data_IF_480019537686
#
_entry.id   IF_480019537686
#
_cell.length_a   1.000
_cell.length_b   1.000
_cell.length_c   1.000
_cell.angle_alpha   90.00
_cell.angle_beta   90.00
_cell.angle_gamma   90.00
#
_symmetry.space_group_name_H-M   'P 1'
#
loop_
_entity.id
_entity.type
_entity.pdbx_description
1 polymer ?
#
# COMPACT_ATOMS: atom_id res chain seq x y z
N UNK A 1 65.68 46.49 49.98
CA UNK A 1 66.09 45.53 50.04
C UNK A 1 65.52 45.27 48.39
N UNK A 2 66.76 44.79 47.76
CA UNK A 2 66.90 43.76 46.65
C UNK A 2 65.77 44.05 45.37
N UNK A 3 66.28 44.83 43.93
CA UNK A 3 67.51 44.75 43.33
C UNK A 3 66.98 45.03 42.09
N UNK A 4 67.84 45.95 41.73
CA UNK A 4 68.68 46.04 40.42
C UNK A 4 68.46 44.67 39.14
N UNK A 5 68.26 44.89 37.84
CA UNK A 5 69.01 45.50 37.13
C UNK A 5 68.21 45.03 35.74
N UNK A 6 68.02 45.27 34.37
CA UNK A 6 69.94 46.06 34.12
C UNK A 6 69.00 46.85 32.71
N UNK A 7 69.51 48.08 32.68
CA UNK A 7 69.79 48.80 31.50
C UNK A 7 69.98 48.10 30.17
N UNK A 8 69.36 48.67 28.76
CA UNK A 8 70.79 48.89 27.73
C UNK A 8 69.61 49.70 26.66
N UNK A 9 69.49 50.68 26.24
CA UNK A 9 69.64 51.38 24.90
C UNK A 9 70.57 51.85 24.22
N UNK A 10 71.14 51.59 23.04
CA UNK A 10 72.51 52.15 22.39
C UNK A 10 71.97 51.51 20.83
N UNK A 11 72.32 52.39 20.18
CA UNK A 11 71.60 52.69 19.04
C UNK A 11 72.45 51.82 17.84
N UNK A 12 72.05 51.03 16.47
CA UNK A 12 72.12 50.55 15.57
C UNK A 12 72.76 51.63 14.58
N UNK A 13 74.00 51.48 13.65
CA UNK A 13 73.94 51.69 11.90
C UNK A 13 74.44 50.47 11.09
N UNK A 14 73.79 50.85 9.78
CA UNK A 14 74.42 50.46 8.45
C UNK A 14 73.80 48.89 8.19
N UNK A 15 73.05 49.13 7.15
CA UNK A 15 73.50 50.06 5.81
C UNK A 15 73.05 48.99 4.74
N UNK A 16 72.82 49.39 3.84
CA UNK A 16 72.21 49.31 1.82
C UNK A 16 71.51 48.50 1.40
N UNK A 17 70.96 48.61 0.29
CA UNK A 17 69.42 49.03 -0.59
C UNK A 17 69.57 47.23 -1.37
N UNK A 18 68.45 47.22 -1.80
CA UNK A 18 68.12 45.94 -2.91
C UNK A 18 67.85 45.17 -2.32
N UNK A 19 66.22 44.11 -2.57
CA UNK A 19 65.79 44.81 -4.09
C UNK A 19 64.32 43.99 -3.78
N UNK A 20 63.17 44.80 -4.12
CA UNK A 20 61.60 44.74 -4.56
C UNK A 20 61.24 43.40 -5.43
N UNK A 21 61.64 42.05 -4.87
CA UNK A 21 60.76 41.25 -4.96
C UNK A 21 60.13 39.93 -4.42
N UNK A 22 59.90 40.25 -2.96
CA UNK A 22 59.22 39.37 -2.02
C UNK A 22 58.09 39.64 -1.17
N UNK A 23 56.82 40.34 -1.57
CA UNK A 23 55.77 40.67 -1.00
C UNK A 23 54.55 40.13 -1.69
N UNK A 24 55.01 39.73 -3.01
CA UNK A 24 53.17 38.89 -3.87
C UNK A 24 53.08 37.58 -3.57
N UNK A 25 53.90 36.54 -3.19
CA UNK A 25 54.03 35.25 -2.74
C UNK A 25 53.40 34.88 -1.53
N UNK A 26 53.06 35.75 -0.41
CA UNK A 26 52.28 35.05 0.75
C UNK A 26 50.77 35.87 0.88
N UNK A 27 50.54 37.12 0.02
CA UNK A 27 48.82 36.86 -0.42
C UNK A 27 48.22 36.60 -0.89
N UNK A 28 49.06 35.10 -1.47
CA UNK A 28 48.62 34.33 -2.20
C UNK A 28 48.33 32.52 -1.85
N UNK A 29 48.94 32.54 -0.64
CA UNK A 29 48.88 31.61 0.26
C UNK A 29 47.61 31.22 1.35
N UNK A 30 46.90 32.99 1.49
CA UNK A 30 46.42 32.76 2.78
C UNK A 30 44.91 33.07 2.07
N UNK A 31 45.04 33.05 0.47
CA UNK A 31 43.71 33.09 -0.06
C UNK A 31 42.94 31.89 -0.55
N UNK A 32 43.70 30.70 -0.43
CA UNK A 32 43.05 29.10 -1.17
C UNK A 32 42.50 28.48 -0.41
N UNK A 33 41.80 28.32 1.12
CA UNK A 33 41.23 27.69 1.88
C UNK A 33 39.42 28.41 2.20
N UNK A 34 39.28 28.49 1.06
CA UNK A 34 37.72 29.07 1.40
C UNK A 34 37.17 29.25 -0.35
N UNK A 35 37.43 28.57 -1.13
CA UNK A 35 36.85 27.41 -2.44
C UNK A 35 35.79 26.64 -1.74
N UNK A 36 34.78 27.17 -1.03
CA UNK A 36 33.57 26.31 -1.13
C UNK A 36 33.33 25.67 -1.94
N UNK A 37 33.85 24.25 -2.24
CA UNK A 37 32.96 23.44 -3.29
C UNK A 37 31.38 23.70 -2.64
N UNK A 38 30.59 24.69 -4.05
CA UNK A 38 29.11 24.36 -4.10
C UNK A 38 29.71 23.84 -5.19
N UNK A 39 29.32 22.15 -4.59
CA UNK A 39 29.10 20.87 -5.53
C UNK A 39 27.35 21.64 -6.01
N UNK A 40 27.34 22.52 -6.65
CA UNK A 40 26.33 22.62 -7.50
C UNK A 40 25.96 21.22 -8.54
N UNK A 41 25.27 20.46 -7.55
CA UNK A 41 24.74 19.09 -8.55
C UNK A 41 23.25 20.24 -9.58
N UNK A 42 23.35 19.96 -10.82
CA UNK A 42 22.33 20.63 -11.75
C UNK A 42 21.27 19.76 -11.07
N UNK A 43 20.05 20.41 -10.36
CA UNK A 43 18.68 19.71 -9.53
C UNK A 43 17.99 20.04 -10.73
N UNK A 44 18.00 19.31 -11.91
CA UNK A 44 17.26 19.50 -13.18
C UNK A 44 15.79 18.79 -12.44
N UNK A 45 15.27 19.96 -11.74
CA UNK A 45 13.40 19.65 -11.47
C UNK A 45 12.94 19.72 -12.97
N UNK A 46 12.58 18.87 -13.57
CA UNK A 46 11.53 18.48 -14.75
C UNK A 46 12.21 18.39 -15.89
N UNK A 47 13.56 17.90 -16.47
CA UNK A 47 14.48 17.74 -18.07
C UNK A 47 14.38 18.65 -18.14
N UNK A 48 14.48 20.13 -18.07
CA UNK A 48 14.95 21.07 -18.44
C UNK A 48 13.63 21.67 -19.50
N UNK A 49 12.52 21.26 -18.92
CA UNK A 49 11.11 22.20 -19.17
C UNK A 49 10.99 23.20 -18.39
N UNK A 50 10.25 24.13 -18.39
CA UNK A 50 9.92 25.58 -17.44
C UNK A 50 9.45 24.88 -16.11
N UNK A 51 9.64 25.02 -15.33
CA UNK A 51 9.53 25.10 -14.00
C UNK A 51 8.02 26.37 -13.84
N UNK A 52 6.83 25.65 -13.29
CA UNK A 52 5.90 26.68 -13.56
C UNK A 52 5.64 27.34 -11.85
N UNK A 53 5.50 28.64 -11.64
CA UNK A 53 5.54 29.09 -9.98
C UNK A 53 3.97 28.26 -9.55
N UNK A 54 4.13 27.24 -8.76
CA UNK A 54 3.18 26.69 -7.90
C UNK A 54 3.75 25.14 -7.58
N UNK A 55 4.86 24.15 -8.55
CA UNK A 55 5.04 23.31 -8.58
C UNK A 55 5.87 23.15 -6.68
N UNK A 56 5.26 22.29 -6.14
CA UNK A 56 5.79 22.48 -4.62
C UNK A 56 6.61 21.09 -4.90
N UNK A 57 7.33 20.95 -3.66
CA UNK A 57 8.46 19.83 -3.22
C UNK A 57 8.20 18.16 -4.11
N UNK A 58 8.21 17.82 -4.96
CA UNK A 58 7.81 16.66 -5.54
C UNK A 58 8.63 15.75 -4.91
N UNK A 59 7.99 14.98 -3.71
CA UNK A 59 8.36 14.25 -3.04
C UNK A 59 7.63 12.91 -3.92
N UNK A 60 8.53 11.72 -4.23
CA UNK A 60 8.16 10.87 -4.97
C UNK A 60 6.85 10.04 -4.40
N UNK A 61 5.84 10.35 -4.68
CA UNK A 61 4.65 9.23 -4.63
C UNK A 61 4.61 7.82 -4.88
N UNK A 62 4.78 6.84 -4.12
CA UNK A 62 4.71 5.77 -4.83
C UNK A 62 3.97 4.94 -5.55
N UNK A 63 3.12 6.02 -5.88
CA UNK A 63 1.89 5.79 -7.16
C UNK A 63 2.03 6.79 -8.28
N UNK A 64 3.54 7.42 -8.42
CA UNK A 64 3.57 8.71 -9.21
C UNK A 64 4.65 8.12 -10.29
N UNK A 65 5.26 6.56 -9.96
CA UNK A 65 5.95 6.38 -10.61
C UNK A 65 7.17 6.83 -11.84
N UNK A 66 6.20 6.46 -12.89
CA UNK A 66 6.57 7.07 -14.47
C UNK A 66 5.53 8.06 -14.82
N UNK A 67 4.49 8.06 -14.01
CA UNK A 67 3.43 8.84 -14.33
C UNK A 67 2.87 10.03 -13.86
N UNK A 68 2.77 11.12 -14.08
CA UNK A 68 2.57 12.11 -13.13
C UNK A 68 1.08 12.12 -12.58
N UNK A 69 1.09 12.02 -11.22
CA UNK A 69 -0.06 12.32 -10.86
C UNK A 69 -0.70 13.77 -10.76
N UNK A 70 -2.08 14.45 -11.52
CA UNK A 70 -2.30 15.76 -11.34
C UNK A 70 -3.62 15.58 -10.27
N UNK A 71 -2.98 16.74 -9.55
CA UNK A 71 -4.00 17.36 -8.31
C UNK A 71 -4.64 18.40 -8.70
N UNK A 72 -6.20 18.61 -8.83
CA UNK A 72 -6.86 20.05 -9.45
C UNK A 72 -7.86 20.22 -7.95
N UNK A 73 -7.25 21.32 -7.43
CA UNK A 73 -7.80 22.14 -6.12
C UNK A 73 -9.38 22.48 -7.12
N UNK A 74 -10.72 22.47 -6.03
CA UNK A 74 -11.96 23.06 -7.06
C UNK A 74 -12.35 24.42 -5.30
N UNK A 75 -12.66 25.40 -5.79
CA UNK A 75 -13.14 26.14 -4.83
C UNK A 75 -14.63 26.39 -5.83
N UNK A 76 -15.59 26.81 -4.96
CA UNK A 76 -16.94 26.98 -4.63
C UNK A 76 -17.58 28.24 -3.96
N UNK A 77 -18.49 29.15 -4.53
CA UNK A 77 -18.64 29.98 -3.71
C UNK A 77 -19.94 29.50 -3.11
N UNK A 78 -20.10 29.82 -1.73
CA UNK A 78 -21.17 29.47 -0.32
C UNK A 78 -21.67 30.75 0.17
N UNK A 79 -22.89 30.72 -0.44
CA UNK A 79 -23.82 31.96 0.32
C UNK A 79 -23.92 32.06 1.44
N UNK A 80 -23.89 33.24 2.20
CA UNK A 80 -24.53 33.77 3.53
C UNK A 80 -25.07 34.62 3.85
N UNK A 81 -25.80 35.06 5.36
CA UNK A 81 -27.01 36.29 5.22
C UNK A 81 -25.40 37.77 5.47
N UNK A 82 -25.51 38.57 4.38
CA UNK A 82 -24.71 39.67 4.47
C UNK A 82 -23.15 39.38 3.97
N UNK A 83 -23.22 38.51 3.22
CA UNK A 83 -22.04 37.94 2.42
C UNK A 83 -21.97 36.57 2.08
N UNK A 84 -20.59 36.16 0.79
CA UNK A 84 -20.65 34.62 1.02
C UNK A 84 -19.33 34.39 0.64
N UNK A 85 -18.35 33.06 0.80
CA UNK A 85 -16.88 33.21 0.78
C UNK A 85 -16.82 32.02 -0.25
N UNK A 86 -15.53 31.53 -0.58
CA UNK A 86 -15.05 30.82 -1.49
C UNK A 86 -14.67 29.74 -0.43
N UNK A 87 -15.18 28.63 -0.47
CA UNK A 87 -14.29 27.90 0.29
C UNK A 87 -13.76 26.71 -0.79
N UNK A 88 -12.63 25.80 0.13
CA UNK A 88 -12.10 24.68 -0.85
C UNK A 88 -13.05 23.63 -0.80
N UNK A 89 -13.71 23.15 -1.79
CA UNK A 89 -14.76 22.23 -1.60
C UNK A 89 -14.39 20.61 -2.14
N UNK A 90 -13.35 20.54 -3.11
CA UNK A 90 -12.89 19.07 -3.79
C UNK A 90 -11.28 19.20 -4.19
N UNK A 91 -10.99 18.10 -4.04
CA UNK A 91 -9.71 17.66 -4.72
C UNK A 91 -9.67 16.49 -6.17
N UNK A 92 -9.33 16.78 -6.98
CA UNK A 92 -9.44 15.93 -8.12
C UNK A 92 -8.18 15.15 -8.04
N UNK A 93 -7.69 14.35 -8.22
CA UNK A 93 -6.67 13.14 -8.35
C UNK A 93 -6.76 12.47 -9.67
N UNK A 94 -5.75 13.00 -10.77
CA UNK A 94 -6.28 11.73 -12.03
C UNK A 94 -4.67 11.27 -12.85
N UNK A 95 -4.44 10.86 -13.56
CA UNK A 95 -3.52 10.26 -13.90
C UNK A 95 -2.96 9.31 -13.16
N UNK A 96 -4.14 8.09 -12.17
CA UNK A 96 -3.44 7.10 -11.13
C UNK A 96 -3.34 5.79 -12.14
N UNK A 97 -1.81 5.08 -11.86
CA UNK A 97 -1.48 4.49 -12.69
C UNK A 97 -2.12 2.76 -11.88
N UNK A 98 -2.20 2.15 -12.81
CA UNK A 98 -3.00 0.40 -12.12
C UNK A 98 -2.35 -0.04 -11.05
N UNK A 99 -0.64 0.27 -11.21
CA UNK A 99 0.12 -0.24 -9.85
C UNK A 99 0.25 0.40 -8.38
N UNK A 100 -0.99 1.68 -8.31
CA UNK A 100 -1.82 2.09 -7.51
C UNK A 100 -2.54 1.13 -6.62
N UNK A 101 -2.96 -0.07 -7.09
CA UNK A 101 -4.23 -0.74 -6.54
C UNK A 101 -3.75 -0.85 -5.00
N UNK A 102 -4.68 -1.19 -4.48
CA UNK A 102 -4.75 -1.40 -2.80
C UNK A 102 -3.73 -0.47 -2.20
N UNK A 103 -4.07 1.09 -3.00
CA UNK A 103 -2.74 1.85 -1.80
C UNK A 103 -3.92 3.18 -1.73
N UNK A 104 -3.85 3.65 -0.26
CA UNK A 104 -4.28 4.55 0.79
C UNK A 104 -3.80 5.81 -0.14
N UNK A 105 -4.59 7.12 -1.02
CA UNK A 105 -3.94 8.66 -1.01
C UNK A 105 -4.41 9.10 0.08
N UNK A 106 -3.79 9.73 0.62
CA UNK A 106 -4.11 10.98 1.60
C UNK A 106 -3.93 12.35 1.42
N UNK A 107 -4.77 12.94 0.76
CA UNK A 107 -4.62 14.37 1.00
C UNK A 107 -4.62 15.46 1.77
N UNK A 108 -3.69 16.39 1.92
CA UNK A 108 -4.03 17.70 3.19
C UNK A 108 -3.67 18.86 2.57
N UNK A 109 -3.83 19.86 3.37
CA UNK A 109 -3.91 21.00 2.78
C UNK A 109 -3.05 22.25 3.77
N UNK A 110 -2.41 22.72 3.33
CA UNK A 110 -1.26 24.11 4.45
C UNK A 110 -1.82 25.15 3.87
N UNK A 111 -1.76 25.93 5.24
CA UNK A 111 -1.77 27.61 4.97
C UNK A 111 0.06 28.27 4.48
N UNK A 112 0.08 29.69 3.96
CA UNK A 112 1.45 30.21 4.21
C UNK A 112 2.31 30.09 4.99
N UNK A 113 1.56 29.79 6.60
CA UNK A 113 2.25 29.93 7.88
C UNK A 113 2.26 28.73 8.50
N UNK A 114 3.38 28.01 8.79
CA UNK A 114 3.09 26.92 9.38
C UNK A 114 3.06 25.35 9.09
N UNK A 115 3.42 24.12 9.68
CA UNK A 115 3.50 23.17 9.17
C UNK A 115 2.18 22.09 9.66
N UNK A 116 1.67 22.63 10.07
CA UNK A 116 0.13 21.72 10.99
C UNK A 116 -1.09 22.09 9.31
N UNK A 117 -1.56 20.58 9.05
CA UNK A 117 -2.49 20.56 8.02
C UNK A 117 -3.90 21.71 8.18
N UNK A 118 -4.49 22.02 7.65
CA UNK A 118 -5.94 23.00 8.16
C UNK A 118 -7.02 22.30 8.04
N UNK A 119 -7.81 22.15 8.60
CA UNK A 119 -9.41 21.70 8.57
C UNK A 119 -9.38 21.66 7.46
N UNK A 120 -9.93 20.79 6.80
CA UNK A 120 -10.68 20.81 5.27
C UNK A 120 -12.27 20.52 5.44
N UNK A 121 -13.02 19.64 6.17
CA UNK A 121 -14.49 19.79 6.01
C UNK A 121 -14.62 18.87 7.31
N UNK A 122 -15.75 18.62 7.39
CA UNK A 122 -16.67 17.90 8.86
C UNK A 122 -15.99 19.06 10.48
N UNK A 123 -16.26 20.35 10.15
CA UNK A 123 -15.61 20.70 11.03
C UNK A 123 -13.88 20.93 11.74
N UNK A 124 -13.36 19.69 11.86
CA UNK A 124 -11.64 19.17 12.20
C UNK A 124 -11.05 18.56 11.67
N UNK A 125 -12.08 17.85 10.08
CA UNK A 125 -11.24 16.69 9.17
C UNK A 125 -9.97 17.26 8.89
N UNK A 126 -8.69 16.83 9.00
CA UNK A 126 -7.51 17.52 8.50
C UNK A 126 -7.04 16.81 7.41
N UNK A 127 -7.39 15.73 6.87
CA UNK A 127 -7.25 15.20 5.90
C UNK A 127 -8.43 13.97 4.67
N UNK A 128 -8.11 14.09 3.76
CA UNK A 128 -9.10 13.37 3.09
C UNK A 128 -8.29 12.40 2.66
N UNK A 129 -8.80 10.96 3.04
CA UNK A 129 -8.56 9.62 2.30
C UNK A 129 -8.98 8.69 2.10
N UNK A 130 -8.66 8.17 0.53
CA UNK A 130 -9.02 7.50 -0.51
C UNK A 130 -8.58 6.33 -0.41
N UNK A 131 -9.11 5.14 -0.83
CA UNK A 131 -8.65 3.75 -0.78
C UNK A 131 -8.94 3.73 -2.21
N UNK A 132 -8.22 2.87 -2.77
CA UNK A 132 -8.22 2.66 -4.41
C UNK A 132 -8.20 1.22 -4.36
N UNK A 133 -9.70 0.28 -4.39
CA UNK A 133 -9.92 -0.84 -4.48
C UNK A 133 -9.89 -1.35 -6.23
N UNK A 134 -8.90 -1.82 -6.12
CA UNK A 134 -8.77 -2.38 -7.63
C UNK A 134 -8.74 -1.23 -8.81
N UNK A 135 -8.86 -0.10 -8.70
CA UNK A 135 -9.40 0.64 -9.68
C UNK A 135 -11.17 1.41 -9.70
N UNK A 136 -11.29 0.87 -8.38
CA UNK A 136 -12.74 1.82 -7.63
C UNK A 136 -12.26 2.29 -6.45
N UNK A 137 -12.61 3.78 -6.57
CA UNK A 137 -12.01 4.25 -5.50
C UNK A 137 -13.07 4.53 -4.57
N UNK A 138 -12.84 4.68 -3.06
CA UNK A 138 -13.47 4.58 -2.28
C UNK A 138 -13.34 5.64 -1.00
N UNK A 139 -13.95 6.29 -0.16
CA UNK A 139 -13.77 7.14 0.88
C UNK A 139 -13.36 6.47 1.94
N UNK A 140 -12.00 6.35 2.79
CA UNK A 140 -12.05 5.65 3.88
C UNK A 140 -13.13 5.94 5.11
N UNK A 141 -13.58 4.54 5.79
CA UNK A 141 -14.42 4.52 6.35
C UNK A 141 -14.63 5.65 7.59
N UNK A 142 -15.48 5.51 8.04
CA UNK A 142 -15.65 7.12 9.11
C UNK A 142 -15.65 8.56 8.29
N UNK A 143 -15.06 8.53 7.51
CA UNK A 143 -15.25 10.16 6.11
C UNK A 143 -16.45 10.45 6.64
N UNK A 144 -16.94 11.43 7.42
CA UNK A 144 -18.63 11.96 7.96
C UNK A 144 -17.92 13.50 6.80
N UNK A 145 -18.73 13.68 6.15
CA UNK A 145 -19.04 15.23 5.90
C UNK A 145 -18.24 15.51 4.29
N UNK A 146 -18.31 13.95 3.53
CA UNK A 146 -17.29 14.21 2.19
C UNK A 146 -18.55 12.81 1.46
N UNK A 147 -18.27 13.26 0.30
CA UNK A 147 -18.54 12.11 -1.24
C UNK A 147 -17.28 11.98 -2.09
N UNK A 148 -17.84 10.54 -2.63
CA UNK A 148 -16.47 10.53 -3.78
C UNK A 148 -17.19 10.39 -5.03
N UNK A 149 -16.60 10.97 -6.27
CA UNK A 149 -17.05 10.37 -7.50
C UNK A 149 -15.95 9.65 -8.01
N UNK A 150 -15.72 8.54 -8.51
CA UNK A 150 -14.31 7.97 -8.99
C UNK A 150 -14.95 6.80 -10.43
N UNK A 151 -13.75 7.08 -11.12
CA UNK A 151 -13.87 7.05 -12.80
C UNK A 151 -12.31 6.01 -12.96
N UNK A 152 -11.86 5.29 -13.90
CA UNK A 152 -10.65 4.82 -14.36
C UNK A 152 -9.65 5.73 -14.22
N UNK A 153 -8.64 5.47 -13.42
CA UNK A 153 -7.77 6.24 -12.69
C UNK A 153 -7.98 7.55 -12.06
N UNK A 154 -8.99 7.86 -12.07
CA UNK A 154 -9.24 8.94 -11.52
C UNK A 154 -10.70 8.91 -10.45
N UNK A 155 -10.24 9.93 -9.54
CA UNK A 155 -11.09 10.15 -8.47
C UNK A 155 -11.26 11.98 -7.89
N UNK A 156 -12.60 11.97 -7.69
CA UNK A 156 -13.01 13.55 -7.18
C UNK A 156 -13.46 13.31 -5.75
N UNK A 157 -12.62 13.76 -4.64
CA UNK A 157 -13.02 13.69 -3.28
C UNK A 157 -13.82 14.75 -3.09
N UNK A 158 -15.15 15.43 -2.58
CA UNK A 158 -15.82 16.27 -2.59
C UNK A 158 -16.03 16.25 -0.75
N UNK A 159 -16.28 17.67 -0.42
CA UNK A 159 -16.11 18.26 0.99
C UNK A 159 -17.65 18.62 1.26
N UNK A 160 -18.66 17.91 1.52
CA UNK A 160 -19.93 18.02 1.85
C UNK A 160 -19.86 19.30 2.80
N UNK A 161 -19.61 19.29 3.81
CA UNK A 161 -19.46 20.26 5.32
C UNK A 161 -17.89 21.16 5.21
N UNK A 162 -17.55 21.60 3.88
CA UNK A 162 -16.27 22.68 3.75
C UNK A 162 -16.05 23.52 4.90
N UNK A 163 -14.67 23.58 5.44
CA UNK A 163 -14.73 24.65 6.35
C UNK A 163 -13.48 25.46 5.91
N UNK A 164 -12.27 24.89 5.31
CA UNK A 164 -11.06 25.72 4.65
C UNK A 164 -11.75 26.90 3.94
N UNK A 165 -11.14 28.28 3.61
CA UNK A 165 -11.58 29.03 2.62
C UNK A 165 -10.02 28.66 1.70
N UNK A 166 -10.94 28.85 0.80
CA UNK A 166 -9.57 28.75 -0.84
C UNK A 166 -8.39 29.54 -0.80
N UNK A 167 -8.59 31.26 0.09
CA UNK A 167 -7.57 31.57 0.20
C UNK A 167 -6.51 31.49 1.07
N UNK A 168 -6.94 30.11 1.89
CA UNK A 168 -5.99 30.11 3.31
C UNK A 168 -5.23 28.79 2.56
N UNK A 169 -5.72 28.24 1.92
CA UNK A 169 -4.90 27.02 0.63
C UNK A 169 -4.00 27.65 0.12
N UNK A 170 -2.90 27.09 0.73
CA UNK A 170 -1.67 27.66 -0.63
C UNK A 170 -0.58 26.57 -0.81
N UNK A 171 -0.66 25.19 -0.09
CA UNK A 171 -0.04 23.99 -0.93
C UNK A 171 -1.21 23.19 -0.73
N UNK A 172 -0.78 22.28 -1.45
CA UNK A 172 -1.46 20.39 -1.04
C UNK A 172 -0.57 20.00 -1.16
N UNK A 173 -0.31 18.33 -0.45
CA UNK A 173 0.47 17.28 -0.37
C UNK A 173 -0.51 16.08 -0.56
N UNK A 174 -0.14 14.85 -1.36
CA UNK A 174 -0.77 14.34 -1.64
C UNK A 174 0.22 12.61 -1.01
N UNK A 175 -0.14 11.86 -0.16
CA UNK A 175 0.73 10.75 0.25
C UNK A 175 0.35 9.28 -0.19
N UNK A 176 0.76 8.16 -0.95
CA UNK A 176 0.26 6.95 -0.81
C UNK A 176 0.76 5.72 -0.27
N UNK A 177 0.20 5.55 0.86
CA UNK A 177 0.72 4.48 1.64
C UNK A 177 -0.32 3.27 1.13
N UNK A 178 0.57 2.03 1.50
CA UNK A 178 -0.17 0.96 1.22
C UNK A 178 -1.12 0.97 2.18
N UNK A 179 -2.43 -0.09 1.65
CA UNK A 179 -3.41 0.42 2.63
C UNK A 179 -3.63 -0.80 3.45
N UNK A 180 -3.77 -0.14 5.16
CA UNK A 180 -3.83 -1.30 6.00
C UNK A 180 -5.13 -1.02 6.27
N UNK A 181 -5.89 -2.29 6.01
CA UNK A 181 -6.93 -2.99 6.42
C UNK A 181 -6.66 -3.07 7.99
N UNK A 182 -7.78 -2.03 8.82
CA UNK A 182 -7.71 -2.34 10.27
C UNK A 182 -7.63 -3.53 10.39
N UNK A 183 -6.91 -3.47 11.55
CA UNK A 183 -6.12 -5.26 12.01
C UNK A 183 -7.50 -6.55 11.77
N UNK A 184 -7.10 -7.14 10.72
CA UNK A 184 -8.50 -7.86 10.01
C UNK A 184 -8.85 -9.04 11.24
N UNK A 185 -9.58 -8.65 11.83
CA UNK A 185 -10.40 -9.24 12.87
C UNK A 185 -10.93 -10.98 12.24
N UNK A 186 -10.58 -11.80 10.82
CA UNK A 186 -10.38 -12.90 10.49
C UNK A 186 -9.31 -13.69 11.55
N UNK A 187 -8.01 -12.91 11.86
CA UNK A 187 -7.18 -14.21 12.89
C UNK A 187 -7.99 -14.11 13.98
N UNK A 188 -8.77 -13.20 14.94
CA UNK A 188 -9.19 -13.68 15.60
C UNK A 188 -10.35 -14.44 16.10
N UNK A 189 -11.08 -14.20 14.68
CA UNK A 189 -12.48 -15.55 14.32
C UNK A 189 -11.78 -16.43 14.27
N UNK A 190 -10.42 -17.16 14.21
CA UNK A 190 -9.94 -18.19 13.81
C UNK A 190 -9.06 -18.89 15.48
N UNK A 191 -9.77 -18.13 16.51
CA UNK A 191 -8.33 -17.63 17.30
C UNK A 191 -6.78 -18.00 17.18
N UNK A 192 -6.64 -17.29 16.26
CA UNK A 192 -5.10 -17.17 15.78
C UNK A 192 -4.00 -16.12 15.92
N UNK A 193 -3.31 -16.24 16.05
CA UNK A 193 -2.34 -15.02 16.26
C UNK A 193 -1.64 -14.58 14.55
N UNK A 194 -1.61 -13.01 15.35
CA UNK A 194 -1.58 -12.10 13.97
C UNK A 194 -0.24 -11.80 14.13
N UNK A 195 1.30 -12.09 13.19
CA UNK A 195 2.28 -11.48 13.19
C UNK A 195 2.52 -10.93 11.82
N UNK A 196 2.80 -9.71 11.76
CA UNK A 196 2.58 -8.77 10.56
C UNK A 196 1.74 -9.18 9.59
N UNK A 197 1.51 -9.41 8.54
CA UNK A 197 0.23 -10.23 7.91
C UNK A 197 -0.02 -11.98 7.86
N UNK A 198 1.07 -12.79 8.47
CA UNK A 198 0.25 -13.76 8.59
C UNK A 198 -0.03 -14.21 10.14
N UNK A 199 -1.78 -14.46 9.65
CA UNK A 199 -1.99 -15.06 10.98
C UNK A 199 -2.15 -16.76 10.94
N UNK A 200 -1.13 -17.44 11.51
CA UNK A 200 -1.22 -18.12 12.05
C UNK A 200 -2.44 -19.19 13.23
N UNK A 201 -2.93 -20.05 12.79
CA UNK A 201 -3.93 -21.12 13.59
C UNK A 201 -3.38 -21.86 14.50
N UNK A 202 -3.05 -21.62 15.78
CA UNK A 202 -2.86 -23.10 16.62
C UNK A 202 -3.28 -24.02 17.31
N UNK A 203 -4.90 -24.21 16.52
CA UNK A 203 -5.95 -25.00 17.11
C UNK A 203 -6.52 -24.71 16.33
N UNK A 204 -7.75 -26.62 16.46
CA UNK A 204 -8.67 -26.64 15.48
C UNK A 204 -10.05 -25.05 15.76
N UNK A 205 -10.65 -24.92 14.76
CA UNK A 205 -11.55 -24.07 14.83
C UNK A 205 -12.98 -24.70 13.71
N UNK A 206 -13.69 -24.05 14.45
CA UNK A 206 -15.60 -24.17 13.58
C UNK A 206 -15.95 -22.89 13.64
N UNK A 207 -16.12 -22.87 11.79
CA UNK A 207 -16.73 -20.78 11.59
C UNK A 207 -17.99 -21.55 11.32
N UNK A 208 -19.01 -21.60 12.20
CA UNK A 208 -20.38 -21.40 11.66
C UNK A 208 -21.20 -20.69 10.18
N UNK A 209 -22.17 -20.47 10.84
CA UNK A 209 -22.85 -20.15 9.49
C UNK A 209 -22.26 -18.31 9.03
N UNK A 210 -21.34 -17.98 9.64
CA UNK A 210 -21.17 -16.21 9.09
C UNK A 210 -19.73 -16.52 8.13
N UNK A 211 -19.58 -15.35 7.89
CA UNK A 211 -19.06 -14.73 6.79
C UNK A 211 -17.12 -14.85 6.82
N UNK A 212 -16.07 -15.43 6.71
CA UNK A 212 -14.43 -15.41 7.07
C UNK A 212 -13.69 -14.58 5.47
N UNK A 213 -13.85 -13.70 6.21
CA UNK A 213 -12.83 -12.58 4.60
C UNK A 213 -11.18 -12.83 5.02
N UNK A 214 -10.66 -13.39 4.01
CA UNK A 214 -9.09 -13.07 3.97
C UNK A 214 -8.43 -12.03 3.44
N UNK A 215 -8.59 -10.98 3.97
CA UNK A 215 -8.28 -9.80 2.92
C UNK A 215 -6.92 -9.82 1.80
N UNK A 216 -6.48 -9.12 1.01
CA UNK A 216 -5.14 -9.02 0.01
C UNK A 216 -4.03 -9.24 1.40
N UNK A 217 -2.70 -9.75 0.17
CA UNK A 217 -1.76 -9.37 1.30
C UNK A 217 -1.19 -10.44 2.89
N UNK A 218 -2.74 -10.47 3.74
CA UNK A 218 -2.36 -11.76 4.57
C UNK A 218 -2.22 -12.53 3.92
N UNK A 219 -1.86 -13.65 5.01
CA UNK A 219 -1.87 -15.02 4.66
C UNK A 219 -2.58 -15.72 5.62
N UNK A 220 -3.38 -16.23 5.66
CA UNK A 220 -3.67 -17.75 6.80
C UNK A 220 -3.00 -18.71 6.59
N UNK A 221 -2.36 -19.00 7.69
CA UNK A 221 -1.37 -19.98 7.91
C UNK A 221 -1.56 -21.11 8.93
N UNK A 222 -2.39 -22.46 8.49
CA UNK A 222 -2.33 -23.59 9.61
C UNK A 222 -1.04 -24.39 9.44
N UNK A 223 -0.52 -24.27 10.15
CA UNK A 223 1.20 -24.52 10.43
C UNK A 223 1.44 -25.75 10.74
N UNK A 224 0.26 -26.80 11.97
CA UNK A 224 0.49 -28.09 12.17
C UNK A 224 -0.57 -28.52 11.75
N UNK A 225 0.24 -30.47 10.87
CA UNK A 225 -1.14 -30.84 10.40
C UNK A 225 -2.05 -32.02 10.70
N UNK A 226 -2.34 -31.58 12.38
CA UNK A 226 -3.68 -31.69 13.29
C UNK A 226 -4.40 -31.04 13.28
N UNK A 227 -4.04 -29.48 13.53
CA UNK A 227 -5.13 -27.93 13.56
C UNK A 227 -6.58 -28.73 11.92
N UNK A 228 -7.37 -29.07 12.36
CA UNK A 228 -8.55 -28.74 11.12
C UNK A 228 -9.58 -27.47 11.15
N UNK A 229 -9.36 -26.38 10.44
CA UNK A 229 -10.66 -25.72 10.20
C UNK A 229 -11.70 -26.35 9.15
N UNK A 230 -13.25 -26.28 10.04
CA UNK A 230 -13.88 -26.18 9.90
C UNK A 230 -14.68 -25.52 9.26
N UNK A 231 -15.50 -25.03 7.86
CA UNK A 231 -16.27 -24.23 7.50
C UNK A 231 -17.61 -24.87 7.21
N UNK A 232 -18.23 -24.09 7.94
CA UNK A 232 -19.57 -24.52 7.61
C UNK A 232 -20.62 -23.11 6.50
N UNK A 233 -19.72 -22.23 6.73
CA UNK A 233 -20.32 -20.63 6.53
C UNK A 233 -19.72 -20.46 5.12
N UNK A 234 -19.16 -19.38 4.77
CA UNK A 234 -18.56 -18.39 3.68
C UNK A 234 -17.27 -18.46 3.97
N UNK A 235 -16.11 -19.12 3.14
CA UNK A 235 -14.78 -18.06 3.38
C UNK A 235 -14.27 -17.56 2.26
N UNK A 236 -13.70 -16.18 2.23
CA UNK A 236 -13.59 -15.74 0.76
C UNK A 236 -11.98 -15.17 0.88
N UNK A 237 -11.28 -15.66 0.06
CA UNK A 237 -9.91 -15.91 0.12
C UNK A 237 -9.34 -14.89 -0.96
N UNK A 238 -9.29 -13.50 -0.17
CA UNK A 238 -8.43 -12.62 -1.47
C UNK A 238 -6.81 -12.51 -1.31
N UNK A 239 -6.15 -12.87 0.06
CA UNK A 239 -5.03 -12.98 0.44
C UNK A 239 -4.48 -14.65 -0.28
N UNK A 240 -3.80 -15.30 0.87
CA UNK A 240 -2.98 -16.36 0.55
C UNK A 240 -3.44 -17.31 1.87
N UNK A 241 -3.90 -18.21 1.32
CA UNK A 241 -3.69 -19.93 2.21
C UNK A 241 -2.73 -20.81 2.34
N UNK A 242 -2.27 -20.60 3.43
CA UNK A 242 -1.14 -21.99 3.18
C UNK A 242 -1.46 -22.81 4.34
N UNK A 243 -1.98 -23.69 4.01
CA UNK A 243 -2.31 -24.99 4.95
C UNK A 243 -1.53 -26.40 4.95
N UNK A 244 -0.98 -26.42 6.28
CA UNK A 244 -0.16 -28.23 6.19
C UNK A 244 -1.41 -28.62 7.00
N UNK A 245 -2.56 -28.11 7.98
CA UNK A 245 -3.20 -28.68 8.66
C UNK A 245 -4.55 -28.89 7.26
N UNK A 246 -5.44 -29.65 8.35
CA UNK A 246 -6.73 -29.91 7.24
C UNK A 246 -7.99 -28.34 7.23
N UNK A 247 -8.47 -28.66 5.90
CA UNK A 247 -9.85 -27.73 6.12
C UNK A 247 -10.65 -28.72 5.29
N UNK A 248 -11.82 -28.48 5.95
CA UNK A 248 -13.21 -29.02 5.91
C UNK A 248 -14.43 -28.21 5.77
N UNK A 249 -14.67 -28.78 4.27
CA UNK A 249 -15.34 -27.19 4.00
C UNK A 249 -17.12 -28.26 4.08
N UNK A 250 -17.82 -27.51 5.03
CA UNK A 250 -19.51 -28.02 4.28
C UNK A 250 -19.63 -26.81 3.92
N UNK A 251 -19.53 -25.65 4.12
CA UNK A 251 -20.19 -24.23 3.35
C UNK A 251 -19.62 -24.26 1.98
N UNK A 252 -19.39 -22.29 1.75
CA UNK A 252 -18.79 -22.23 0.36
C UNK A 252 -16.96 -21.66 0.70
N UNK A 253 -16.44 -21.95 -0.18
CA UNK A 253 -14.92 -21.32 0.02
C UNK A 253 -14.74 -20.51 -1.26
N UNK A 254 -14.57 -19.18 -1.28
CA UNK A 254 -14.52 -18.53 -2.58
C UNK A 254 -12.86 -18.13 -2.60
N UNK A 255 -12.30 -19.15 -3.70
CA UNK A 255 -10.98 -18.67 -3.48
C UNK A 255 -10.66 -17.58 -4.87
N UNK A 256 -10.27 -16.49 -4.59
CA UNK A 256 -9.79 -15.39 -5.66
C UNK A 256 -8.15 -15.45 -5.11
N UNK A 257 -7.49 -15.67 -4.61
CA UNK A 257 -5.97 -15.72 -4.35
C UNK A 257 -5.11 -16.89 -4.53
N UNK A 258 -3.70 -16.98 -4.03
CA UNK A 258 -3.17 -18.72 -3.82
C UNK A 258 -3.79 -19.35 -2.37
N UNK A 259 -3.96 -20.51 -2.97
CA UNK A 259 -4.26 -21.27 -2.25
C UNK A 259 -2.96 -22.52 -1.99
N UNK A 260 -2.15 -22.83 -0.98
CA UNK A 260 -1.68 -23.70 -0.89
C UNK A 260 -2.25 -24.97 0.04
N UNK A 261 -3.03 -26.17 -0.59
CA UNK A 261 -2.51 -27.48 0.28
C UNK A 261 -1.91 -27.82 0.43
N UNK A 262 -1.28 -28.18 1.05
CA UNK A 262 -0.07 -29.29 2.17
C UNK A 262 -0.34 -30.40 2.53
N UNK A 263 -1.44 -30.81 2.98
CA UNK A 263 -2.30 -31.88 3.47
C UNK A 263 -3.35 -32.44 3.15
N UNK A 264 -4.18 -31.72 3.67
CA UNK A 264 -6.01 -32.29 3.45
C UNK A 264 -6.85 -31.23 3.43
N UNK A 265 -7.47 -31.28 2.39
CA UNK A 265 -9.12 -30.53 1.89
C UNK A 265 -9.78 -31.29 1.97
N UNK A 266 -10.93 -31.28 2.33
CA UNK A 266 -12.45 -32.55 2.79
C UNK A 266 -13.43 -31.42 2.03
N UNK A 267 -13.83 -31.66 0.74
CA UNK A 267 -15.37 -31.34 0.64
C UNK A 267 -16.44 -32.07 1.13
N UNK A 268 -16.96 -32.56 1.75
CA UNK A 268 -17.71 -33.73 1.89
C UNK A 268 -19.47 -33.08 1.36
N UNK A 269 -19.85 -31.89 1.67
CA UNK A 269 -21.08 -31.36 1.21
C UNK A 269 -21.11 -29.87 0.72
N UNK A 270 -19.38 -29.33 0.73
CA UNK A 270 -19.49 -27.85 0.76
C UNK A 270 -19.15 -27.63 -1.27
N UNK A 271 -18.92 -26.14 -1.30
CA UNK A 271 -18.66 -25.98 -2.95
C UNK A 271 -17.32 -24.94 -2.11
N UNK A 272 -16.45 -26.11 -3.17
CA UNK A 272 -15.42 -24.87 -3.37
C UNK A 272 -14.89 -23.72 -4.69
N UNK A 273 -15.11 -22.71 -4.68
CA UNK A 273 -15.19 -21.86 -6.14
C UNK A 273 -13.43 -21.32 -6.31
N UNK A 274 -12.85 -22.05 -7.15
CA UNK A 274 -11.75 -21.14 -7.58
C UNK A 274 -11.96 -19.98 -8.78
N UNK A 275 -11.98 -18.88 -8.23
CA UNK A 275 -12.31 -17.97 -9.12
C UNK A 275 -11.34 -17.55 -9.85
N UNK A 276 -11.72 -16.20 -10.60
CA UNK A 276 -10.73 -15.80 -11.55
C UNK A 276 -9.84 -14.95 -10.56
N UNK A 277 -8.56 -15.00 -10.98
CA UNK A 277 -7.18 -14.46 -10.33
C UNK A 277 -6.95 -15.67 -9.01
N UNK A 278 -7.60 -16.84 -8.65
CA UNK A 278 -7.20 -18.01 -7.50
C UNK A 278 -6.36 -18.57 -7.94
N UNK A 279 -5.41 -19.22 -7.19
CA UNK A 279 -4.71 -20.53 -7.74
C UNK A 279 -4.73 -21.60 -7.00
N UNK A 280 -5.50 -22.49 -7.36
CA UNK A 280 -5.63 -23.35 -6.28
C UNK A 280 -4.27 -24.45 -6.29
N UNK A 281 -3.37 -24.53 -5.63
CA UNK A 281 -1.97 -25.64 -5.78
C UNK A 281 -1.91 -26.58 -4.47
N UNK A 282 -2.37 -27.76 -5.27
CA UNK A 282 -2.61 -29.05 -4.17
C UNK A 282 -1.60 -29.81 -4.30
N UNK A 283 -0.48 -29.92 -3.12
CA UNK A 283 0.86 -30.35 -3.10
C UNK A 283 0.12 -32.16 -2.05
N UNK A 284 -1.09 -31.76 -1.05
CA UNK A 284 -1.67 -32.94 -0.73
C UNK A 284 -3.12 -33.47 -0.99
N UNK A 285 -4.12 -33.53 -0.21
CA UNK A 285 -5.04 -34.29 -0.99
C UNK A 285 -6.56 -33.32 -0.78
N UNK A 286 -7.21 -33.99 -1.74
CA UNK A 286 -8.81 -32.88 -2.06
C UNK A 286 -9.73 -34.31 -1.97
N UNK A 287 -10.30 -34.68 -1.04
CA UNK A 287 -11.56 -35.15 -1.27
C UNK A 287 -12.82 -34.54 -1.54
N UNK A 288 -13.59 -34.80 -2.46
CA UNK A 288 -14.69 -33.72 -2.28
C UNK A 288 -16.00 -34.98 -2.72
N UNK A 289 -17.23 -34.53 -2.01
CA UNK A 289 -18.28 -35.17 -2.42
C UNK A 289 -19.82 -34.06 -2.97
N UNK A 290 -18.69 -33.14 -2.81
CA UNK A 290 -19.34 -31.73 -2.85
C UNK A 290 -19.28 -31.13 -4.10
N UNK A 291 -18.87 -29.83 -4.70
CA UNK A 291 -18.91 -29.23 -5.72
C UNK A 291 -17.61 -28.52 -5.65
N UNK A 292 -16.79 -28.44 -6.95
CA UNK A 292 -15.04 -27.84 -7.06
C UNK A 292 -15.68 -27.13 -8.22
N UNK A 293 -15.32 -25.76 -8.81
CA UNK A 293 -15.55 -24.76 -9.61
C UNK A 293 -14.32 -24.12 -10.01
N UNK A 294 -13.52 -24.97 -11.01
CA UNK A 294 -12.56 -24.13 -11.03
C UNK A 294 -12.67 -23.34 -12.62
N UNK A 295 -12.66 -22.10 -12.20
CA UNK A 295 -12.54 -20.80 -13.18
C UNK A 295 -11.07 -20.16 -13.32
N UNK A 296 -9.87 -20.38 -12.97
CA UNK A 296 -8.86 -19.90 -13.21
C UNK A 296 -8.09 -21.33 -13.30
N UNK A 297 -6.62 -20.63 -12.55
CA UNK A 297 -5.73 -22.13 -12.03
C UNK A 297 -5.68 -23.18 -11.30
N UNK A 298 -5.77 -24.48 -11.69
CA UNK A 298 -6.03 -25.49 -10.35
C UNK A 298 -4.08 -26.42 -10.60
N UNK A 299 -3.18 -26.70 -9.79
CA UNK A 299 -2.33 -27.67 -10.34
C UNK A 299 -2.34 -28.14 -8.95
N UNK A 300 -2.38 -29.69 -9.86
CA UNK A 300 -2.07 -30.63 -8.72
C UNK A 300 -1.17 -31.24 -8.71
N UNK A 301 0.20 -31.17 -8.13
CA UNK A 301 1.39 -31.91 -8.25
C UNK A 301 1.60 -32.66 -6.57
N UNK A 302 0.80 -33.38 -6.07
CA UNK A 302 0.50 -34.09 -5.25
C UNK A 302 1.31 -35.45 -5.81
N UNK A 303 2.18 -36.21 -5.01
CA UNK A 303 2.48 -37.59 -5.64
C UNK A 303 1.99 -38.52 -5.17
N UNK A 304 0.73 -38.56 -4.58
CA UNK A 304 -0.30 -39.30 -4.23
C UNK A 304 -0.83 -39.24 -5.51
N UNK A 305 -1.71 -40.62 -6.28
CA UNK A 305 -2.56 -41.30 -7.45
C UNK A 305 -3.81 -40.46 -6.78
N UNK A 306 -4.36 -40.44 -6.25
CA UNK A 306 -5.43 -40.06 -5.28
C UNK A 306 -5.47 -38.94 -4.83
N UNK A 307 -4.52 -37.90 -5.53
CA UNK A 307 -4.32 -36.26 -4.65
C UNK A 307 -5.86 -35.80 -5.21
N UNK A 308 -6.82 -35.97 -5.46
CA UNK A 308 -8.44 -35.59 -5.84
C UNK A 308 -8.83 -36.34 -6.35
N UNK A 309 -9.72 -36.76 -5.18
CA UNK A 309 -10.76 -37.68 -5.42
C UNK A 309 -12.41 -37.43 -4.99
N UNK A 310 -12.82 -37.73 -6.27
CA UNK A 310 -14.12 -37.23 -6.11
C UNK A 310 -15.09 -38.63 -5.49
N UNK A 311 -15.87 -38.66 -4.71
CA UNK A 311 -16.76 -39.74 -3.96
C UNK A 311 -18.04 -39.35 -5.04
N UNK A 312 -19.09 -40.09 -5.00
CA UNK A 312 -20.14 -40.60 -5.54
C UNK A 312 -20.99 -39.66 -5.59
N UNK A 313 -21.02 -38.05 -5.14
CA UNK A 313 -22.06 -37.20 -5.20
C UNK A 313 -20.98 -36.22 -5.51
N UNK A 314 -19.75 -36.27 -5.66
CA UNK A 314 -18.53 -35.21 -6.46
C UNK A 314 -18.72 -34.94 -7.56
N UNK A 315 -18.85 -33.48 -7.37
CA UNK A 315 -18.44 -32.62 -8.83
C UNK A 315 -17.36 -31.67 -9.29
N UNK A 316 -16.81 -31.80 -9.97
CA UNK A 316 -15.35 -30.90 -10.30
C UNK A 316 -16.04 -30.52 -12.24
N UNK A 317 -15.83 -29.23 -11.65
CA UNK A 317 -16.33 -28.16 -13.33
C UNK A 317 -15.27 -27.62 -13.64
N UNK A 318 -14.47 -28.08 -14.62
CA UNK A 318 -13.07 -27.08 -14.86
C UNK A 318 -13.81 -26.42 -15.96
N UNK A 319 -13.70 -24.60 -16.01
CA UNK A 319 -14.18 -23.71 -16.87
C UNK A 319 -12.97 -23.53 -17.93
N UNK A 320 -13.16 -23.60 -18.96
CA UNK A 320 -12.19 -22.85 -20.40
C UNK A 320 -12.47 -21.52 -20.43
N UNK A 321 -10.91 -21.25 -20.86
CA UNK A 321 -9.75 -21.55 -20.78
C UNK A 321 -8.98 -22.41 -19.72
N UNK A 322 -9.40 -22.06 -18.60
CA UNK A 322 -8.49 -22.07 -17.85
C UNK A 322 -8.28 -23.40 -16.95
N UNK A 323 -7.04 -23.71 -16.60
CA UNK A 323 -6.20 -24.79 -16.63
C UNK A 323 -6.33 -25.40 -15.13
N UNK A 324 -6.41 -26.85 -15.92
CA UNK A 324 -6.54 -28.03 -14.77
C UNK A 324 -5.07 -28.87 -14.99
N UNK A 325 -3.87 -28.64 -14.03
CA UNK A 325 -2.63 -28.92 -14.71
C UNK A 325 -2.24 -30.32 -13.24
N UNK A 326 -2.45 -31.58 -13.68
CA UNK A 326 -1.67 -32.46 -13.25
C UNK A 326 -3.01 -33.60 -13.43
N UNK A 327 -2.77 -34.67 -12.81
CA UNK A 327 -3.88 -35.70 -12.72
C UNK A 327 -5.34 -35.61 -12.77
N UNK A 328 -5.62 -36.64 -13.84
CA UNK A 328 -7.21 -36.09 -13.43
C UNK A 328 -7.90 -36.68 -11.83
N UNK A 329 -8.71 -35.88 -11.62
CA UNK A 329 -9.27 -36.53 -10.34
C UNK A 329 -10.13 -38.05 -10.62
N UNK A 330 -9.73 -39.09 -9.25
CA UNK A 330 -9.78 -40.23 -9.15
C UNK A 330 -11.45 -40.17 -8.19
N UNK A 331 -12.28 -41.61 -8.45
CA UNK A 331 -13.53 -41.78 -8.38
C UNK A 331 -14.62 -41.75 -8.78
N UNK A 332 -16.23 -42.15 -8.48
CA UNK A 332 -16.88 -42.23 -9.12
C UNK A 332 -17.90 -40.54 -9.20
N UNK A 333 -17.84 -39.91 -9.03
CA UNK A 333 -17.78 -38.40 -9.15
C UNK A 333 -18.22 -38.00 -10.78
N UNK A 334 -18.38 -36.87 -10.75
CA UNK A 334 -18.40 -36.44 -12.34
C UNK A 334 -17.00 -35.05 -12.76
N UNK A 335 -16.62 -35.34 -13.36
CA UNK A 335 -15.37 -34.54 -14.01
C UNK A 335 -16.01 -33.70 -15.46
N UNK A 336 -16.41 -32.60 -15.82
CA UNK A 336 -16.70 -31.64 -16.76
C UNK A 336 -15.52 -30.93 -16.87
N UNK A 337 -15.58 -30.22 -18.47
CA UNK A 337 -14.70 -29.21 -18.74
C UNK A 337 -15.27 -28.62 -20.03
N UNK A 338 -16.12 -28.00 -19.67
CA UNK A 338 -16.99 -27.02 -19.96
C UNK A 338 -16.21 -25.78 -20.93
#
# INVERSE_FOLDING_TARGET
MSLLNFESSGPAPRGKKKSLKIFLGIAALAGSLVLGSTLAANIDLNGSQPVEFGQGVAQTVDCSGTTELTITPNAEFTNATGGGAFYFTSVTVSNIPISCYDKDFTIKAYGNSGNSPLELFNTTSTSAVVYNNSGTFEIWTGSTGASITSDSGTFTFTFTSPVALSTQVFSLTIESNDHIDVEPAFCNTLNGTLNLLVCTVNSGVTLGSSSLLIPKRYTLRISDPNVTITNNGTITNNGTIDSSGAITNNGTINNNGPYFNNSYSNSPTGTINNNFGGVFNNRGQVLSNGTINNRHIFNNTSSNPDAVYQGDLGIITNFAPYEWNGPLPTGWGRFNVN
#
